data_IF_532491937887
#
_entry.id   IF_532491937887
#
_cell.length_a   1.000
_cell.length_b   1.000
_cell.length_c   1.000
_cell.angle_alpha   90.00
_cell.angle_beta   90.00
_cell.angle_gamma   90.00
#
_symmetry.space_group_name_H-M   'P 1'
#
loop_
_entity.id
_entity.type
_entity.pdbx_description
1 polymer ?
#
# COMPACT_ATOMS: atom_id res chain seq x y z
N UNK A 1 -2.16 20.17 -8.42
CA UNK A 1 -2.44 19.48 -8.46
C UNK A 1 -2.66 18.72 -7.89
N UNK A 2 -2.82 17.57 -8.93
CA UNK A 2 -3.05 16.14 -8.59
C UNK A 2 -2.26 15.50 -8.16
N UNK A 3 -1.36 15.53 -8.78
CA UNK A 3 -0.31 14.93 -7.65
C UNK A 3 0.18 14.18 -6.48
N UNK A 4 -0.86 15.24 -5.60
CA UNK A 4 -1.23 14.88 -4.17
C UNK A 4 -1.91 14.06 -4.01
N UNK A 5 -3.09 13.31 -5.11
CA UNK A 5 -3.38 12.92 -4.91
C UNK A 5 -3.23 10.94 -4.15
N UNK A 6 -3.30 10.96 -2.93
CA UNK A 6 -2.54 9.64 -2.51
C UNK A 6 -2.99 8.85 -1.70
N UNK A 7 -3.67 7.73 -1.27
CA UNK A 7 -4.53 7.23 -0.73
C UNK A 7 -3.65 6.38 0.55
N UNK A 8 -4.17 6.77 2.20
CA UNK A 8 -3.14 6.49 2.99
C UNK A 8 -3.76 4.78 3.48
N UNK A 9 -3.20 3.59 3.82
CA UNK A 9 -4.00 2.49 4.39
C UNK A 9 -3.31 2.53 5.44
N UNK A 10 -3.94 1.85 6.70
CA UNK A 10 -3.57 1.92 7.80
C UNK A 10 -3.72 0.10 7.95
N UNK A 11 -1.98 0.05 8.51
CA UNK A 11 -1.89 -1.62 8.98
C UNK A 11 -2.41 -2.09 10.53
N UNK A 12 -2.91 -2.44 11.09
CA UNK A 12 -2.81 -2.44 12.41
C UNK A 12 -3.12 -3.95 12.82
N UNK A 13 -1.81 -4.56 13.17
CA UNK A 13 -1.74 -5.85 13.26
C UNK A 13 -0.54 -6.21 14.20
N UNK A 14 -0.23 -7.27 14.31
CA UNK A 14 0.84 -7.99 14.87
C UNK A 14 2.22 -7.25 14.11
N UNK A 15 3.25 -7.25 14.56
CA UNK A 15 4.18 -7.18 13.31
C UNK A 15 4.47 -7.92 12.01
N UNK A 16 4.10 -9.35 12.46
CA UNK A 16 4.54 -10.45 11.37
C UNK A 16 2.86 -10.12 10.35
N UNK A 17 2.01 -10.27 11.25
CA UNK A 17 0.69 -9.72 10.44
C UNK A 17 0.95 -8.57 9.35
N UNK A 18 1.71 -7.52 9.98
CA UNK A 18 1.57 -6.52 9.29
C UNK A 18 2.83 -6.53 8.30
N UNK A 19 3.78 -7.27 8.29
CA UNK A 19 4.77 -7.33 7.38
C UNK A 19 4.46 -8.64 6.29
N UNK A 20 3.42 -9.22 6.55
CA UNK A 20 2.98 -10.01 5.35
C UNK A 20 2.55 -9.44 4.61
N UNK A 21 1.09 -8.15 5.07
CA UNK A 21 0.76 -7.86 4.39
C UNK A 21 1.18 -6.69 3.68
N UNK A 22 2.23 -6.02 3.92
CA UNK A 22 3.41 -5.21 3.40
C UNK A 22 3.75 -5.76 1.99
N UNK A 23 4.51 -7.38 2.43
CA UNK A 23 4.88 -8.35 1.14
C UNK A 23 3.76 -8.23 -0.20
N UNK A 24 2.82 -8.49 0.25
CA UNK A 24 1.29 -8.87 -0.51
C UNK A 24 1.36 -7.57 -1.52
N UNK A 25 1.09 -6.40 -0.81
CA UNK A 25 0.90 -4.81 -1.09
C UNK A 25 2.02 -5.00 -2.12
N UNK A 26 3.41 -4.83 -1.89
CA UNK A 26 4.50 -4.61 -2.55
C UNK A 26 4.51 -5.79 -3.88
N UNK A 27 3.72 -6.66 -3.88
CA UNK A 27 3.78 -7.85 -4.90
C UNK A 27 2.65 -7.20 -5.93
N UNK A 28 1.79 -6.85 -5.56
CA UNK A 28 0.40 -6.24 -6.24
C UNK A 28 0.50 -4.86 -6.26
N UNK A 29 1.47 -4.04 -5.69
CA UNK A 29 1.05 -2.65 -5.72
C UNK A 29 2.55 -1.98 -5.97
N UNK A 30 3.36 -3.04 -6.28
CA UNK A 30 4.59 -2.31 -6.40
C UNK A 30 5.32 -1.09 -7.08
N UNK A 31 4.64 -0.54 -8.26
CA UNK A 31 4.77 0.79 -8.66
C UNK A 31 4.16 1.91 -8.26
N UNK A 32 3.33 1.57 -7.20
CA UNK A 32 2.26 2.56 -6.62
C UNK A 32 2.42 2.45 -5.47
N UNK A 33 3.27 2.16 -4.84
CA UNK A 33 3.76 2.34 -3.53
C UNK A 33 4.52 3.52 -3.03
N UNK A 34 4.31 4.62 -2.62
CA UNK A 34 5.37 5.77 -2.41
C UNK A 34 5.64 5.46 -0.97
N UNK A 35 5.38 5.18 -0.22
CA UNK A 35 6.04 5.18 1.50
C UNK A 35 5.32 4.55 2.68
N UNK A 36 5.86 3.76 3.32
CA UNK A 36 5.62 2.93 3.72
C UNK A 36 6.50 3.30 5.43
N UNK A 37 5.41 3.60 6.49
CA UNK A 37 5.86 4.34 7.17
C UNK A 37 6.79 3.53 8.14
N UNK A 38 7.93 3.63 9.37
CA UNK A 38 7.69 2.97 9.78
C UNK A 38 6.91 2.16 11.36
N UNK A 39 6.95 1.17 11.89
CA UNK A 39 6.17 0.79 12.59
C UNK A 39 5.70 1.30 13.72
N UNK A 40 5.09 2.22 14.09
CA UNK A 40 4.26 2.68 15.52
C UNK A 40 3.25 1.86 16.51
N UNK A 41 3.97 1.61 17.96
CA UNK A 41 3.90 0.94 18.96
C UNK A 41 2.23 1.21 18.98
N UNK A 42 1.34 0.12 19.56
CA UNK A 42 -0.22 0.52 19.75
C UNK A 42 -0.16 0.49 21.27
N UNK A 43 -1.15 1.28 21.84
CA UNK A 43 -0.99 1.14 23.40
C UNK A 43 -1.00 -0.31 24.07
N UNK A 44 -1.67 -1.17 22.94
CA UNK A 44 -1.90 -2.68 23.98
C UNK A 44 -0.14 -3.46 23.82
N UNK A 45 0.37 -2.60 23.27
CA UNK A 45 1.82 -3.48 23.65
C UNK A 45 2.01 -4.85 22.51
N UNK A 46 1.20 -4.89 21.58
CA UNK A 46 0.84 -6.33 21.15
C UNK A 46 0.89 -5.87 19.92
N UNK A 47 -0.14 -4.95 19.23
CA UNK A 47 0.19 -4.66 17.89
C UNK A 47 0.98 -3.44 17.51
N UNK A 48 0.94 -3.05 16.47
CA UNK A 48 1.60 -1.86 15.72
C UNK A 48 0.55 -1.36 14.47
N UNK A 49 1.19 -0.16 13.89
CA UNK A 49 0.31 0.20 12.80
C UNK A 49 0.76 0.86 12.05
N UNK A 50 1.31 0.67 11.06
CA UNK A 50 1.81 1.19 9.72
C UNK A 50 1.40 1.87 9.07
N UNK A 51 1.80 2.78 8.55
CA UNK A 51 1.19 3.46 7.30
C UNK A 51 1.37 3.49 6.26
N UNK A 52 0.77 2.99 5.10
CA UNK A 52 1.22 2.42 3.88
C UNK A 52 0.37 4.35 2.45
N UNK A 53 1.51 4.76 2.06
CA UNK A 53 0.72 5.45 0.89
C UNK A 53 1.08 5.30 -0.24
N UNK A 54 -0.16 4.78 -1.04
CA UNK A 54 0.01 4.45 -2.37
C UNK A 54 -0.77 5.33 -3.23
N UNK A 55 0.36 6.14 -4.85
CA UNK A 55 -0.04 7.18 -5.33
C UNK A 55 -1.22 5.89 -6.60
N UNK A 56 -2.19 6.35 -6.26
CA UNK A 56 -3.03 5.74 -7.86
C UNK A 56 -2.87 6.25 -9.05
N UNK A 57 -2.16 7.40 -8.63
CA UNK A 57 -2.18 8.22 -10.21
C UNK A 57 -0.95 7.47 -11.29
N UNK A 58 -0.37 6.98 -10.74
CA UNK A 58 1.02 6.20 -11.26
C UNK A 58 0.38 5.24 -12.25
N UNK A 59 0.62 5.60 -13.52
CA UNK A 59 0.29 5.14 -14.79
C UNK A 59 1.05 4.28 -15.46
N UNK A 60 2.38 3.63 -15.00
CA UNK A 60 3.64 3.40 -15.26
C UNK A 60 3.33 1.67 -15.45
N UNK A 61 2.66 1.26 -14.44
CA UNK A 61 2.36 -0.02 -14.45
C UNK A 61 1.38 -0.64 -14.75
N UNK A 62 0.70 -0.37 -14.86
CA UNK A 62 -0.20 -1.48 -16.00
C UNK A 62 -1.10 -0.37 -16.59
N UNK A 63 -0.79 0.14 -17.69
CA UNK A 63 -1.60 0.50 -18.69
C UNK A 63 -2.22 -0.90 -19.55
N UNK A 64 -1.10 -1.63 -19.68
CA UNK A 64 -2.01 -3.00 -20.83
C UNK A 64 -3.05 -3.92 -19.58
N UNK A 65 -2.27 -3.96 -18.80
CA UNK A 65 -3.52 -4.38 -17.99
C UNK A 65 -4.73 -4.50 -17.87
N UNK A 66 -4.24 -2.73 -17.84
CA UNK A 66 -6.05 -2.25 -17.26
C UNK A 66 -6.97 -2.51 -18.82
N UNK A 67 -6.20 -2.44 -19.83
CA UNK A 67 -6.39 -2.69 -21.10
C UNK A 67 -7.14 -3.91 -21.54
N UNK A 68 -6.78 -4.90 -21.05
CA UNK A 68 -7.22 -6.20 -20.82
C UNK A 68 -8.81 -6.56 -20.22
N UNK A 69 -8.73 -5.87 -19.10
CA UNK A 69 -9.97 -6.02 -18.46
C UNK A 69 -10.98 -5.61 -18.58
N UNK A 70 -10.88 -4.30 -19.48
CA UNK A 70 -12.24 -3.62 -20.01
C UNK A 70 -12.53 -5.21 -20.72
N UNK A 71 -12.05 -5.55 -21.37
CA UNK A 71 -12.97 -6.25 -22.77
C UNK A 71 -13.39 -7.45 -22.70
N UNK A 72 -13.11 -7.55 -20.74
CA UNK A 72 -13.75 -8.86 -20.56
C UNK A 72 -15.75 -8.57 -20.88
#
# INVERSE_FOLDING_TARGET
>A
MKGEIAMQIRLWGTPEENQEMIELLRNDLENKIKIISTPYRSANGVTQRVYVEIDLENKNYRKHAIDKIPSA
#
